data_IF_481954673965
#
_entry.id   IF_481954673965
#
_cell.length_a   1.000
_cell.length_b   1.000
_cell.length_c   1.000
_cell.angle_alpha   90.00
_cell.angle_beta   90.00
_cell.angle_gamma   90.00
#
_symmetry.space_group_name_H-M   'P 1'
#
loop_
_entity.id
_entity.type
_entity.pdbx_description
1 polymer ?
#
# COMPACT_ATOMS: atom_id res chain seq x y z
N UNK A 1 2.87 11.53 -14.56
CA UNK A 1 1.52 10.97 -14.20
C UNK A 1 0.36 11.97 -13.94
N UNK A 2 -0.87 11.80 -13.85
CA UNK A 2 -1.66 12.63 -12.89
C UNK A 2 -2.07 12.41 -12.24
N UNK A 3 -2.38 13.85 -11.28
CA UNK A 3 -3.27 13.21 -9.69
C UNK A 3 -4.54 12.52 -9.74
N UNK A 4 -5.11 12.64 -10.74
CA UNK A 4 -6.30 11.35 -11.14
C UNK A 4 -5.81 10.15 -10.87
N UNK A 5 -4.57 9.39 -11.15
CA UNK A 5 -4.14 8.32 -10.82
C UNK A 5 -3.40 7.95 -9.33
N UNK A 6 -3.35 8.89 -8.65
CA UNK A 6 -3.22 8.71 -7.12
C UNK A 6 -4.60 8.56 -6.52
N UNK A 7 -5.57 9.97 -6.99
CA UNK A 7 -6.89 9.83 -6.05
C UNK A 7 -7.63 8.18 -6.05
N UNK A 8 -7.31 8.38 -7.57
CA UNK A 8 -7.71 6.61 -7.98
C UNK A 8 -7.23 5.30 -7.11
N UNK A 9 -5.97 5.54 -6.79
CA UNK A 9 -5.54 4.64 -6.13
C UNK A 9 -6.02 4.39 -4.42
N UNK A 10 -6.32 6.03 -4.02
CA UNK A 10 -6.19 6.08 -2.76
C UNK A 10 -7.86 5.88 -2.32
N UNK A 11 -9.38 5.82 -3.56
CA UNK A 11 -10.20 5.41 -3.45
C UNK A 11 -10.22 3.41 -3.50
N UNK A 12 -9.52 2.97 -4.37
CA UNK A 12 -9.24 1.67 -4.27
C UNK A 12 -8.71 1.22 -3.03
N UNK A 13 -7.94 1.60 -2.35
CA UNK A 13 -7.22 1.17 -0.92
C UNK A 13 -8.73 1.43 0.35
N UNK A 14 -9.08 2.74 -0.53
CA UNK A 14 -9.67 2.58 1.13
C UNK A 14 -11.44 1.58 0.94
N UNK A 15 -11.43 1.23 -0.21
CA UNK A 15 -12.75 0.43 -0.88
C UNK A 15 -12.14 -1.28 -0.10
N UNK A 16 -10.81 -1.70 -0.31
CA UNK A 16 -10.31 -2.39 -0.15
C UNK A 16 -10.08 -2.74 1.37
N UNK A 17 -9.78 -1.64 2.12
CA UNK A 17 -9.59 -1.97 3.65
C UNK A 17 -11.12 -1.88 4.57
N UNK A 18 -12.00 -1.23 3.75
CA UNK A 18 -13.47 -1.35 4.79
C UNK A 18 -14.47 -2.07 4.23
N UNK A 19 -13.75 -2.80 3.43
CA UNK A 19 -15.28 -3.82 2.89
C UNK A 19 -14.66 -5.13 3.06
N UNK A 20 -13.87 -5.36 3.98
CA UNK A 20 -13.12 -6.83 3.88
C UNK A 20 -12.89 -7.14 5.23
N UNK A 21 -12.90 -7.98 6.31
CA UNK A 21 -12.57 -7.68 7.44
C UNK A 21 -10.94 -8.24 7.67
N UNK A 22 -10.64 -9.12 6.55
CA UNK A 22 -9.36 -9.18 6.29
C UNK A 22 -8.86 -8.88 4.93
N UNK A 23 -9.61 -7.75 4.48
CA UNK A 23 -9.32 -7.65 3.01
C UNK A 23 -8.20 -6.36 3.12
N UNK A 24 -7.72 -6.04 4.07
CA UNK A 24 -6.14 -5.48 4.30
C UNK A 24 -4.81 -6.26 3.48
N UNK A 25 -4.83 -8.04 3.82
CA UNK A 25 -3.59 -8.53 3.39
C UNK A 25 -2.93 -8.53 2.14
N UNK A 26 -4.61 -8.22 1.33
CA UNK A 26 -4.01 -8.66 -0.36
C UNK A 26 -3.91 -6.92 -0.72
N UNK A 27 -4.17 -5.82 -0.01
CA UNK A 27 -4.16 -4.33 -0.84
C UNK A 27 -2.87 -4.04 -1.28
N UNK A 28 -2.14 -4.28 -0.71
CA UNK A 28 -0.40 -3.67 -1.31
C UNK A 28 -0.65 -4.86 -2.35
N UNK A 29 -0.52 -5.91 -2.64
CA UNK A 29 -0.81 -6.88 -4.07
C UNK A 29 -1.48 -6.47 -4.81
N UNK A 30 -2.80 -5.97 -4.71
CA UNK A 30 -3.45 -5.30 -5.53
C UNK A 30 -3.26 -4.73 -6.56
N UNK A 31 -2.89 -3.32 -5.99
CA UNK A 31 -2.13 -2.00 -6.11
C UNK A 31 -0.90 -2.24 -6.92
N UNK A 32 -0.07 -3.13 -6.39
CA UNK A 32 1.26 -3.38 -7.18
C UNK A 32 0.61 -3.74 -8.54
N UNK A 33 0.14 -4.55 -8.13
CA UNK A 33 -0.84 -5.39 -9.41
C UNK A 33 -1.55 -4.56 -10.78
N UNK A 34 -1.86 -3.53 -9.85
CA UNK A 34 -3.03 -2.46 -10.41
C UNK A 34 -2.45 -1.30 -11.28
N UNK A 35 -1.69 -0.99 -10.78
CA UNK A 35 -0.66 0.05 -10.89
C UNK A 35 0.80 -0.14 -11.01
N UNK A 36 1.33 -0.93 -12.10
CA UNK A 36 2.72 -1.52 -11.98
C UNK A 36 3.72 -0.36 -12.23
N UNK A 37 3.53 0.41 -13.81
CA UNK A 37 4.19 1.75 -14.23
C UNK A 37 4.08 3.16 -12.84
N UNK A 38 3.44 2.70 -11.56
CA UNK A 38 3.38 3.73 -10.62
C UNK A 38 4.67 3.97 -9.81
N UNK A 39 4.91 5.06 -9.11
CA UNK A 39 6.10 4.86 -7.87
C UNK A 39 5.96 4.43 -7.14
N UNK A 40 6.68 3.44 -6.43
CA UNK A 40 7.01 3.08 -5.22
C UNK A 40 6.37 4.20 -4.08
N UNK A 41 7.28 5.24 -3.76
CA UNK A 41 6.02 6.10 -3.43
C UNK A 41 5.42 6.93 -3.42
N UNK A 42 4.24 6.72 -4.34
CA UNK A 42 3.22 6.88 -4.60
C UNK A 42 2.23 5.62 -4.03
N UNK A 43 2.30 4.55 -3.88
CA UNK A 43 1.65 3.56 -3.18
C UNK A 43 1.92 3.69 -1.42
N UNK A 44 2.98 4.23 -1.10
CA UNK A 44 3.31 4.32 0.81
C UNK A 44 2.49 6.03 0.68
N UNK A 45 2.96 6.15 -0.23
CA UNK A 45 1.61 7.69 0.20
C UNK A 45 0.08 7.43 -0.11
N UNK A 46 -0.33 6.95 -1.12
CA UNK A 46 -1.95 6.47 -1.07
C UNK A 46 -2.16 5.74 0.21
N UNK A 47 -1.66 4.94 0.73
CA UNK A 47 -1.71 4.13 1.83
C UNK A 47 -2.21 5.19 2.94
N UNK A 48 -0.86 5.94 3.22
CA UNK A 48 -1.21 6.78 4.62
C UNK A 48 -2.10 7.98 4.02
N UNK A 49 -2.60 8.13 3.39
CA UNK A 49 -3.32 8.85 2.76
C UNK A 49 -4.78 8.99 3.02
N UNK A 50 -4.83 7.03 2.81
CA UNK A 50 -6.18 6.37 3.04
C UNK A 50 -6.65 6.66 4.54
N UNK A 51 -5.30 6.10 4.85
CA UNK A 51 -5.16 5.95 6.65
C UNK A 51 -5.94 7.28 7.29
N UNK A 52 -5.41 8.17 6.83
CA UNK A 52 -5.70 9.44 7.57
C UNK A 52 -7.27 9.75 7.00
N UNK A 53 -8.30 10.05 5.60
CA UNK A 53 -9.17 9.40 5.45
C UNK A 53 -10.19 8.88 6.06
N UNK A 54 -10.10 7.79 6.29
CA UNK A 54 -10.60 6.45 7.21
C UNK A 54 -10.35 7.16 9.10
N UNK A 55 -9.43 7.52 9.24
CA UNK A 55 -9.52 8.46 10.51
C UNK A 55 -10.96 9.51 10.54
N UNK A 56 -10.57 10.22 9.42
CA UNK A 56 -11.68 11.45 9.27
C UNK A 56 -12.92 11.30 9.22
N UNK A 57 -12.96 9.73 8.77
CA UNK A 57 -14.52 9.70 8.27
C UNK A 57 -15.14 8.49 9.50
N UNK A 58 -14.58 7.77 9.95
CA UNK A 58 -15.09 7.25 11.79
C UNK A 58 -14.44 7.43 12.45
N UNK A 59 -15.49 7.57 13.86
CA UNK A 59 -15.22 7.44 14.88
C UNK A 59 -14.53 6.35 15.57
N UNK A 60 -13.89 6.18 16.90
CA UNK A 60 -12.84 5.55 17.30
C UNK A 60 -13.77 4.00 17.77
N UNK A 61 -14.85 3.88 18.02
CA UNK A 61 -15.77 2.83 17.99
C UNK A 61 -16.23 2.55 16.71
N UNK A 62 -16.45 2.44 15.84
CA UNK A 62 -16.59 2.72 14.52
C UNK A 62 -15.96 0.88 14.22
N UNK A 63 -16.55 -0.14 13.67
CA UNK A 63 -15.80 -1.46 13.57
C UNK A 63 -15.09 -1.27 12.43
N UNK A 64 -15.16 0.01 11.52
CA UNK A 64 -13.87 0.33 10.35
C UNK A 64 -12.82 1.11 11.19
N UNK A 65 -12.64 1.75 12.27
CA UNK A 65 -11.83 2.30 12.57
C UNK A 65 -10.01 1.31 12.87
N UNK A 66 -10.28 0.34 12.67
CA UNK A 66 -8.89 -0.15 12.70
C UNK A 66 -8.50 -0.59 11.26
N UNK A 67 -9.46 -0.04 10.17
CA UNK A 67 -8.46 -0.20 8.76
C UNK A 67 -7.75 0.68 8.62
N UNK A 68 -7.59 1.74 9.46
CA UNK A 68 -6.33 2.93 9.53
C UNK A 68 -5.17 2.31 9.87
N UNK A 69 -5.30 1.81 10.84
CA UNK A 69 -4.44 1.39 11.46
C UNK A 69 -3.62 0.63 11.16
N UNK A 70 -4.51 -0.20 10.14
CA UNK A 70 -3.92 -1.51 9.48
C UNK A 70 -2.97 -0.81 7.87
N UNK A 71 -3.56 -0.02 7.35
CA UNK A 71 -2.83 0.98 6.18
C UNK A 71 -1.46 1.95 6.58
N UNK A 72 -1.57 2.58 7.66
CA UNK A 72 -0.62 3.13 8.39
C UNK A 72 0.77 1.43 8.35
N UNK A 73 0.68 0.56 8.87
CA UNK A 73 1.31 -0.37 9.03
C UNK A 73 1.71 -0.92 7.55
N UNK A 74 0.77 -0.81 6.28
CA UNK A 74 1.61 -1.30 5.59
C UNK A 74 2.03 -0.32 4.58
N UNK A 75 2.07 0.51 4.77
CA UNK A 75 2.68 1.98 4.45
C UNK A 75 4.05 2.12 5.25
N UNK A 76 4.14 1.61 6.45
CA UNK A 76 5.41 1.24 7.22
C UNK A 76 6.10 0.29 6.70
N UNK A 77 5.63 -0.81 6.36
CA UNK A 77 6.51 -2.04 5.92
C UNK A 77 6.58 -2.14 4.62
N UNK A 78 5.96 -0.89 3.76
CA UNK A 78 6.10 -0.94 2.09
C UNK A 78 7.50 -0.13 1.99
N UNK A 79 7.76 0.54 3.20
CA UNK A 79 8.78 1.47 3.50
C UNK A 79 10.12 0.97 3.97
N UNK A 80 9.60 0.08 4.97
CA UNK A 80 10.95 -0.51 4.82
C UNK A 80 11.43 -1.48 3.56
N UNK A 81 10.56 -2.28 3.19
CA UNK A 81 11.35 -3.01 1.47
C UNK A 81 12.10 -2.28 0.88
N UNK A 82 11.26 -0.97 0.74
CA UNK A 82 11.76 0.18 -0.41
C UNK A 82 13.10 0.52 0.21
N UNK A 83 13.89 0.98 1.95
CA UNK A 83 14.34 1.26 2.53
C UNK A 83 15.53 -0.14 2.22
N UNK A 84 15.47 -1.53 2.49
CA UNK A 84 16.03 -2.48 2.36
C UNK A 84 16.06 -3.08 1.12
N UNK A 85 15.56 -2.66 0.22
CA UNK A 85 15.78 -2.87 -1.27
C UNK A 85 17.02 -1.50 -1.36
N UNK A 86 17.38 -0.39 -1.14
CA UNK A 86 18.01 0.64 -1.42
C UNK A 86 19.37 0.25 -0.47
N UNK A 87 19.60 0.23 0.49
CA UNK A 87 20.25 -0.54 1.79
C UNK A 87 21.67 -2.16 0.60
N UNK A 88 21.05 -2.82 -0.39
CA UNK A 88 21.11 -3.67 -1.08
C UNK A 88 21.74 -3.33 -2.20
N UNK A 89 21.56 -1.73 -2.47
CA UNK A 89 21.87 -1.64 -3.71
C UNK A 89 20.91 -1.82 -5.04
N UNK A 90 19.59 -2.81 -4.75
CA UNK A 90 19.04 -2.84 -5.95
C UNK A 90 17.42 -1.27 -5.70
N UNK A 91 17.34 -0.89 -6.91
CA UNK A 91 16.64 0.42 -7.48
C UNK A 91 15.25 -0.35 -7.81
N UNK A 92 14.44 0.21 -6.95
CA UNK A 92 13.18 0.15 -6.91
C UNK A 92 12.11 1.41 -7.17
N UNK A 93 11.84 1.54 -8.59
CA UNK A 93 11.55 3.30 -8.77
C UNK A 93 10.25 3.15 -9.15
N UNK A 94 9.45 1.75 -9.24
CA UNK A 94 7.95 1.58 -9.77
C UNK A 94 8.09 0.18 -9.07
N UNK A 95 6.58 0.12 -9.02
CA UNK A 95 5.86 -0.92 -8.47
C UNK A 95 5.96 -2.22 -9.29
N UNK A 96 6.42 -2.09 -10.09
CA UNK A 96 6.38 -4.09 -11.06
C UNK A 96 8.13 -4.07 -10.81
N UNK A 97 9.43 -3.10 -10.59
CA UNK A 97 10.60 -3.53 -10.00
C UNK A 97 10.66 -3.91 -8.58
N UNK A 98 9.44 -3.50 -7.84
CA UNK A 98 9.15 -3.70 -6.33
C UNK A 98 8.71 -4.80 -6.34
N UNK A 99 7.62 -5.55 -7.06
CA UNK A 99 7.12 -7.01 -7.26
C UNK A 99 8.40 -7.49 -7.55
N UNK A 100 9.19 -7.23 -8.84
CA UNK A 100 10.70 -8.17 -9.22
C UNK A 100 10.96 -8.65 -7.90
N UNK A 101 11.40 -7.02 -7.36
CA UNK A 101 12.35 -7.60 -6.09
C UNK A 101 11.74 -8.41 -4.71
N UNK A 102 10.75 -8.34 -4.73
CA UNK A 102 9.89 -9.47 -3.20
C UNK A 102 10.22 -10.96 -3.82
N UNK A 103 10.01 -10.88 -5.37
CA UNK A 103 10.12 -12.35 -5.71
C UNK A 103 11.87 -13.44 -5.39
N UNK A 104 12.38 -12.21 -5.47
CA UNK A 104 14.13 -12.73 -5.19
C UNK A 104 14.50 -12.76 -3.41
N UNK A 105 13.72 -11.83 -2.96
CA UNK A 105 14.52 -11.54 -1.43
C UNK A 105 13.25 -11.73 -0.42
N UNK A 106 11.82 -11.57 -0.68
CA UNK A 106 11.18 -11.73 0.31
C UNK A 106 9.75 -11.47 0.03
N UNK A 107 8.93 -12.52 -0.05
CA UNK A 107 7.64 -13.15 -0.37
C UNK A 107 6.79 -12.54 0.50
N UNK A 108 6.77 -11.88 1.40
CA UNK A 108 5.54 -11.78 2.16
C UNK A 108 4.51 -10.88 1.68
N UNK A 109 4.39 -10.10 0.98
CA UNK A 109 3.80 -9.12 0.12
C UNK A 109 3.24 -10.21 -1.51
N UNK A 110 3.71 -10.96 -0.97
CA UNK A 110 3.15 -12.01 -2.40
C UNK A 110 2.48 -13.09 -1.94
N UNK A 111 2.54 -13.35 -0.56
CA UNK A 111 2.07 -14.81 -0.21
C UNK A 111 1.15 -14.59 0.83
N UNK A 112 1.21 -12.79 1.30
CA UNK A 112 -0.15 -12.97 2.41
C UNK A 112 -1.46 -12.73 2.23
#
# INVERSE_FOLDING_TARGET
>A
MSARDTDSMIEAIIEALVSRDDGWRDVVRDMVRAYPESSVHELAFALTAAASAIESMYLPQSPSYPAAQRAYRLAALLGADIYAARMRRVWVDDLASLEAYWRDHDDYFLTL
#
